data_IF_939820461370
#
_entry.id   IF_939820461370
#
_cell.length_a   1.000
_cell.length_b   1.000
_cell.length_c   1.000
_cell.angle_alpha   90.00
_cell.angle_beta   90.00
_cell.angle_gamma   90.00
#
_symmetry.space_group_name_H-M   'P 1'
#
loop_
_entity.id
_entity.type
_entity.pdbx_description
1 polymer ?
#
# COMPACT_ATOMS: atom_id res chain seq x y z
N UNK A 1 3.06 6.24 -24.34
CA UNK A 1 2.29 7.23 -25.05
C UNK A 1 1.25 6.77 -25.72
N UNK A 2 0.41 7.14 -26.07
CA UNK A 2 -0.88 6.76 -26.73
C UNK A 2 -1.61 7.72 -27.70
N UNK A 3 -1.60 6.54 -28.90
CA UNK A 3 -1.69 6.48 -30.24
C UNK A 3 -3.45 6.92 -30.41
N UNK A 4 -3.56 8.18 -30.99
CA UNK A 4 -5.77 8.14 -30.94
C UNK A 4 -5.69 8.38 -32.49
N UNK A 5 -7.00 7.49 -32.50
CA UNK A 5 -6.79 7.09 -34.36
C UNK A 5 -8.06 8.06 -34.72
N UNK A 6 -8.76 8.58 -35.67
CA UNK A 6 -10.06 9.24 -36.11
C UNK A 6 -10.86 8.01 -35.83
N UNK A 7 -12.31 8.69 -35.13
CA UNK A 7 -13.24 7.86 -34.74
C UNK A 7 -13.90 6.75 -36.34
N UNK A 8 -13.51 7.98 -37.53
CA UNK A 8 -13.65 7.22 -38.86
C UNK A 8 -12.39 6.44 -39.62
N UNK A 9 -11.19 6.17 -38.46
CA UNK A 9 -10.59 5.07 -39.31
C UNK A 9 -10.89 3.74 -39.46
N UNK A 10 -10.48 3.02 -40.27
CA UNK A 10 -10.87 1.85 -41.10
C UNK A 10 -9.72 0.85 -40.37
N UNK A 11 -10.15 -0.43 -40.10
CA UNK A 11 -9.42 -1.33 -39.79
C UNK A 11 -8.19 -1.78 -40.01
N UNK A 12 -7.60 -1.61 -41.37
CA UNK A 12 -6.35 -1.70 -42.27
C UNK A 12 -5.34 -0.30 -41.56
N UNK A 13 -6.16 0.62 -41.20
CA UNK A 13 -5.19 1.70 -40.78
C UNK A 13 -4.96 1.65 -39.12
N UNK A 14 -5.85 1.09 -38.60
CA UNK A 14 -5.62 0.61 -37.27
C UNK A 14 -4.32 -0.78 -37.38
N UNK A 15 -4.62 -1.39 -38.08
CA UNK A 15 -3.67 -2.89 -38.43
C UNK A 15 -2.42 -2.31 -38.57
N UNK A 16 -2.01 -1.23 -39.41
CA UNK A 16 -1.28 -0.55 -40.12
C UNK A 16 -0.13 0.29 -39.06
N UNK A 17 -1.01 0.92 -38.06
CA UNK A 17 -0.78 1.91 -36.95
C UNK A 17 -0.10 0.54 -35.94
N UNK A 18 -0.38 -0.56 -35.03
CA UNK A 18 -0.16 -1.00 -34.68
C UNK A 18 0.66 -2.32 -35.11
N UNK A 19 1.00 -2.22 -36.37
CA UNK A 19 2.00 -2.69 -36.85
C UNK A 19 3.38 -1.56 -37.36
N UNK A 20 3.81 -0.49 -37.44
CA UNK A 20 4.62 0.70 -37.36
C UNK A 20 5.03 0.53 -35.70
N UNK A 21 4.10 0.45 -35.01
CA UNK A 21 4.69 0.55 -33.24
C UNK A 21 5.34 -0.65 -33.25
N UNK A 22 4.63 -1.51 -33.06
CA UNK A 22 5.57 -2.88 -33.05
C UNK A 22 7.17 -2.89 -34.37
N UNK A 23 7.35 -2.64 -35.10
CA UNK A 23 8.29 -2.36 -36.07
C UNK A 23 9.17 -1.34 -35.16
N UNK A 24 8.53 -0.36 -34.67
CA UNK A 24 9.88 0.67 -34.18
C UNK A 24 9.98 0.34 -32.47
N UNK A 25 9.69 -1.12 -31.92
CA UNK A 25 10.20 -1.55 -31.37
C UNK A 25 9.60 -1.72 -29.44
N UNK A 26 8.19 -1.43 -30.02
CA UNK A 26 6.81 -1.18 -29.05
C UNK A 26 5.95 -2.26 -28.67
N UNK A 27 5.71 -2.11 -27.63
CA UNK A 27 3.94 -3.32 -27.48
C UNK A 27 3.16 -2.40 -27.97
N UNK A 28 2.17 -3.04 -28.87
CA UNK A 28 0.86 -2.21 -29.36
C UNK A 28 -0.30 -2.73 -29.36
N UNK A 29 -0.92 -2.32 -27.94
CA UNK A 29 -2.15 -2.87 -27.86
C UNK A 29 -3.43 -1.66 -28.65
N UNK A 30 -4.36 -2.48 -29.22
CA UNK A 30 -5.88 -1.45 -29.71
C UNK A 30 -6.82 -1.51 -28.53
N UNK A 31 -7.33 -0.75 -28.15
CA UNK A 31 -8.45 -0.28 -27.27
C UNK A 31 -9.56 0.73 -27.66
N UNK A 32 -10.84 0.30 -27.88
CA UNK A 32 -12.17 1.07 -28.64
C UNK A 32 -12.72 1.58 -27.27
N UNK A 33 -12.80 2.50 -27.32
CA UNK A 33 -13.18 3.68 -26.47
C UNK A 33 -14.93 4.26 -26.97
N UNK A 34 -15.58 4.21 -26.74
CA UNK A 34 -17.25 5.34 -26.72
C UNK A 34 -16.85 6.63 -26.41
N UNK A 35 -17.24 7.65 -27.65
CA UNK A 35 -17.31 7.18 -29.48
C UNK A 35 -16.71 7.02 -30.20
N UNK A 36 -15.33 6.02 -30.63
CA UNK A 36 -14.89 5.94 -32.22
C UNK A 36 -13.38 5.98 -31.84
N UNK A 37 -12.85 6.35 -30.69
CA UNK A 37 -11.77 6.64 -30.79
C UNK A 37 -10.73 4.82 -30.25
N UNK A 38 -10.36 4.88 -31.31
CA UNK A 38 -9.15 4.06 -31.36
C UNK A 38 -7.75 3.91 -30.69
N UNK A 39 -7.29 3.45 -29.59
CA UNK A 39 -5.71 3.81 -28.37
C UNK A 39 -4.94 2.72 -28.95
N UNK A 40 -3.81 3.18 -29.72
CA UNK A 40 -2.66 2.48 -29.48
C UNK A 40 -1.76 2.57 -28.02
N UNK A 41 -1.34 1.99 -27.23
CA UNK A 41 -0.54 1.91 -26.43
C UNK A 41 1.02 1.40 -26.25
N UNK A 42 1.95 2.40 -26.23
CA UNK A 42 2.94 2.34 -26.86
C UNK A 42 3.85 2.78 -25.75
N UNK A 43 5.02 2.44 -25.75
CA UNK A 43 6.14 2.77 -24.21
C UNK A 43 6.51 4.17 -24.22
N UNK A 44 7.89 4.45 -23.73
CA UNK A 44 8.71 4.92 -23.55
C UNK A 44 8.97 5.83 -25.40
N UNK A 45 8.27 6.86 -25.58
CA UNK A 45 8.65 7.07 -27.02
C UNK A 45 9.68 8.14 -27.50
N UNK A 46 10.44 7.96 -28.50
CA UNK A 46 11.59 9.32 -29.04
C UNK A 46 10.87 9.89 -30.12
N UNK A 47 11.12 11.32 -30.16
CA UNK A 47 10.59 12.04 -30.96
C UNK A 47 10.55 11.83 -32.17
N UNK A 48 11.78 11.01 -32.88
CA UNK A 48 11.38 10.31 -34.67
C UNK A 48 10.41 9.44 -34.48
N UNK A 49 9.88 8.74 -33.21
CA UNK A 49 9.02 7.49 -33.37
C UNK A 49 7.95 8.50 -33.09
N UNK A 50 7.30 9.12 -32.31
CA UNK A 50 6.12 10.37 -32.49
C UNK A 50 5.84 10.76 -33.59
N UNK A 51 6.70 11.32 -34.42
CA UNK A 51 6.89 12.21 -35.82
C UNK A 51 6.37 11.06 -36.94
N UNK A 52 7.25 9.91 -36.67
CA UNK A 52 6.73 8.94 -38.08
C UNK A 52 5.17 7.93 -37.63
N UNK A 53 4.73 7.84 -36.14
CA UNK A 53 3.52 7.67 -35.87
C UNK A 53 1.99 8.53 -36.27
N UNK A 54 2.78 10.22 -35.71
CA UNK A 54 1.90 10.99 -36.61
C UNK A 54 1.64 11.34 -37.44
N UNK A 55 2.44 10.78 -38.64
CA UNK A 55 2.23 10.71 -40.14
C UNK A 55 1.31 9.70 -40.57
N UNK A 56 1.23 8.40 -40.25
CA UNK A 56 0.34 7.70 -40.42
C UNK A 56 -1.24 8.02 -41.18
N UNK A 57 -1.78 7.62 -41.69
CA UNK A 57 -3.43 7.88 -42.18
C UNK A 57 -3.86 6.98 -40.83
N UNK A 58 -5.21 7.42 -40.65
CA UNK A 58 -6.20 7.17 -39.66
C UNK A 58 -5.87 7.69 -38.21
N UNK A 59 -4.51 8.77 -38.23
CA UNK A 59 -4.23 8.83 -37.02
C UNK A 59 -4.60 10.34 -36.89
N UNK A 60 -5.19 10.57 -35.56
CA UNK A 60 -5.81 12.10 -35.06
C UNK A 60 -4.52 13.17 -34.03
N UNK A 61 -3.93 11.97 -33.16
CA UNK A 61 -2.79 12.96 -32.68
C UNK A 61 -2.22 11.72 -31.55
N UNK A 62 -0.96 12.01 -31.39
CA UNK A 62 0.01 10.93 -30.39
C UNK A 62 -0.18 11.34 -28.85
N UNK A 63 -0.51 11.28 -28.29
CA UNK A 63 -0.33 11.71 -26.88
C UNK A 63 0.38 11.18 -26.02
N UNK A 64 1.81 11.96 -25.98
CA UNK A 64 3.18 11.34 -25.10
C UNK A 64 2.75 11.85 -23.84
N UNK A 65 3.05 11.32 -22.34
CA UNK A 65 2.60 11.38 -21.22
C UNK A 65 3.85 12.80 -21.40
N UNK A 66 3.15 14.04 -21.27
CA UNK A 66 4.45 15.33 -20.84
C UNK A 66 5.31 14.52 -19.64
N UNK A 67 6.72 14.66 -20.11
CA UNK A 67 7.47 15.31 -19.18
C UNK A 67 8.20 16.37 -20.37
N UNK A 68 8.12 17.42 -20.75
CA UNK A 68 8.84 18.58 -20.46
C UNK A 68 8.65 19.84 -19.85
N UNK A 69 9.66 19.73 -19.06
CA UNK A 69 10.42 21.16 -18.80
C UNK A 69 9.58 22.02 -17.75
N UNK A 70 8.54 21.40 -17.21
CA UNK A 70 8.20 22.31 -16.03
C UNK A 70 9.06 21.67 -14.31
N UNK A 71 9.71 22.40 -13.49
CA UNK A 71 10.40 22.56 -12.43
C UNK A 71 9.23 21.68 -11.73
N UNK A 72 10.06 20.02 -11.94
CA UNK A 72 9.32 19.06 -10.63
C UNK A 72 9.20 19.76 -9.54
N UNK A 73 8.29 20.51 -9.04
CA UNK A 73 7.99 20.41 -7.70
C UNK A 73 7.81 19.52 -6.66
N UNK A 74 7.20 18.59 -7.12
CA UNK A 74 7.13 17.56 -6.42
C UNK A 74 7.98 16.54 -6.15
N UNK A 75 8.01 15.68 -4.62
CA UNK A 75 8.85 14.61 -4.65
C UNK A 75 10.08 14.64 -4.58
N UNK A 76 10.78 15.96 -4.36
CA UNK A 76 11.95 16.51 -5.07
C UNK A 76 12.73 15.60 -4.21
N UNK A 77 12.54 15.44 -2.78
CA UNK A 77 13.73 14.66 -1.93
C UNK A 77 12.89 13.59 -1.11
N UNK A 78 11.95 12.69 -1.80
CA UNK A 78 11.54 11.31 -2.14
C UNK A 78 12.58 10.36 -2.47
N UNK A 79 13.61 9.46 -1.87
CA UNK A 79 13.76 8.80 -2.29
C UNK A 79 13.11 7.39 -2.85
N UNK A 80 12.18 7.22 -2.70
CA UNK A 80 11.42 6.23 -3.21
C UNK A 80 9.99 6.15 -2.17
N UNK A 81 8.75 6.06 -2.89
CA UNK A 81 7.43 5.33 -2.28
C UNK A 81 7.62 3.41 -2.67
N UNK A 82 7.05 3.01 -1.35
CA UNK A 82 7.13 2.01 -1.29
C UNK A 82 5.41 1.72 -0.50
N UNK A 83 4.47 0.96 -1.53
CA UNK A 83 3.29 0.38 -1.18
C UNK A 83 3.67 -0.11 -0.09
N UNK A 84 2.79 -0.17 0.91
CA UNK A 84 2.35 -1.29 2.69
C UNK A 84 1.43 -1.55 2.50
N UNK A 85 1.38 -3.23 2.82
CA UNK A 85 0.17 -3.79 2.97
C UNK A 85 -0.79 -3.16 3.55
N UNK A 86 -2.55 -2.89 2.81
CA UNK A 86 -3.45 -2.72 3.92
C UNK A 86 -3.87 -3.22 4.98
N UNK A 87 -3.90 -2.44 6.50
CA UNK A 87 -4.16 -2.86 7.08
C UNK A 87 -5.62 -3.99 7.08
N UNK A 88 -6.47 -3.83 6.48
CA UNK A 88 -7.61 -5.37 6.21
C UNK A 88 -7.16 -6.34 5.99
N UNK A 89 -5.98 -6.01 5.24
CA UNK A 89 -5.23 -7.48 4.46
C UNK A 89 -4.79 -7.86 6.25
N UNK A 90 -3.86 -7.04 6.70
CA UNK A 90 -3.60 -7.67 7.97
C UNK A 90 -4.37 -8.51 8.90
N UNK A 91 -5.68 -7.75 9.00
CA UNK A 91 -6.77 -8.15 9.79
C UNK A 91 -7.17 -9.44 9.62
N UNK A 92 -7.47 -9.75 8.48
CA UNK A 92 -7.59 -11.08 7.61
C UNK A 92 -6.94 -12.16 7.88
N UNK A 93 -5.27 -11.72 7.48
CA UNK A 93 -4.09 -13.01 7.92
C UNK A 93 -3.89 -13.61 9.28
N UNK A 94 -4.01 -12.53 10.02
CA UNK A 94 -3.60 -12.54 11.43
C UNK A 94 -5.38 -12.19 12.35
N UNK A 95 -6.69 -13.05 11.98
CA UNK A 95 -7.52 -12.57 12.92
C UNK A 95 -7.25 -12.76 14.32
N UNK A 96 -8.32 -11.57 14.88
CA UNK A 96 -7.72 -11.54 16.54
C UNK A 96 -8.71 -13.20 17.12
N UNK A 97 -8.22 -13.94 17.89
CA UNK A 97 -9.21 -14.86 18.74
C UNK A 97 -10.48 -14.64 19.46
N UNK A 98 -11.26 -14.72 19.25
CA UNK A 98 -12.49 -14.32 20.44
C UNK A 98 -12.00 -14.04 22.34
N UNK A 99 -10.93 -15.18 22.42
CA UNK A 99 -10.71 -15.10 23.76
C UNK A 99 -9.51 -13.61 23.62
N UNK A 100 -8.92 -13.21 23.05
CA UNK A 100 -7.96 -12.06 22.80
C UNK A 100 -8.76 -11.08 23.23
N UNK A 101 -9.98 -11.28 22.20
CA UNK A 101 -10.94 -10.08 22.29
C UNK A 101 -11.49 -9.61 23.18
N UNK A 102 -11.95 -11.02 24.31
CA UNK A 102 -12.27 -10.86 25.47
C UNK A 102 -11.63 -10.38 26.64
N UNK A 103 -10.42 -10.91 26.15
CA UNK A 103 -9.37 -10.35 27.30
C UNK A 103 -8.69 -8.57 27.12
N UNK A 104 -8.92 -8.38 26.13
CA UNK A 104 -8.56 -6.80 25.77
C UNK A 104 -9.49 -6.16 26.05
N UNK A 105 -10.67 -6.47 26.23
CA UNK A 105 -12.15 -5.55 26.31
C UNK A 105 -11.92 -5.63 27.98
N UNK A 106 -12.04 -6.91 28.54
CA UNK A 106 -12.16 -7.34 29.77
C UNK A 106 -10.90 -5.83 30.39
N UNK A 107 -9.87 -5.94 30.19
CA UNK A 107 -8.63 -5.35 31.02
C UNK A 107 -8.52 -3.81 30.78
N UNK A 108 -9.21 -3.56 29.60
CA UNK A 108 -9.49 -1.60 29.17
C UNK A 108 -10.86 -1.29 30.18
N UNK A 109 -11.80 -2.49 30.24
CA UNK A 109 -12.38 -1.99 31.53
C UNK A 109 -11.65 -1.70 32.72
N UNK A 110 -11.79 -2.91 33.85
CA UNK A 110 -10.84 -2.94 34.70
C UNK A 110 -9.81 -1.53 34.83
N UNK A 111 -8.89 -1.69 34.00
CA UNK A 111 -7.96 -0.29 33.88
C UNK A 111 -8.98 0.73 34.08
N UNK A 112 -9.58 0.94 33.02
CA UNK A 112 -10.90 2.30 33.66
C UNK A 112 -11.20 2.26 35.00
N UNK A 113 -11.74 1.08 35.75
CA UNK A 113 -11.94 1.47 36.60
C UNK A 113 -10.84 1.67 38.11
N UNK A 114 -10.18 1.41 37.91
CA UNK A 114 -8.71 1.68 38.43
C UNK A 114 -8.33 3.14 38.28
N UNK A 115 -8.19 3.52 36.69
CA UNK A 115 -7.80 4.85 36.96
C UNK A 115 -8.80 6.03 37.04
N UNK A 116 -10.07 5.63 37.62
CA UNK A 116 -11.46 6.05 38.49
C UNK A 116 -11.57 5.99 39.92
N UNK A 117 -10.58 5.16 40.36
CA UNK A 117 -10.78 4.56 41.64
C UNK A 117 -12.26 4.32 41.99
N UNK A 118 -12.70 3.72 41.31
CA UNK A 118 -13.73 2.36 41.59
C UNK A 118 -12.90 0.46 41.87
N UNK A 119 -11.98 0.67 41.68
CA UNK A 119 -10.73 -0.22 41.95
C UNK A 119 -9.96 0.16 42.40
N UNK A 120 -9.12 -0.54 43.49
CA UNK A 120 -7.70 -0.34 44.60
C UNK A 120 -6.84 -0.82 43.81
N UNK A 121 -6.99 -1.49 42.79
CA UNK A 121 -5.74 -2.20 42.47
C UNK A 121 -4.85 -1.42 41.94
N UNK A 122 -3.55 -1.88 41.78
CA UNK A 122 -2.04 -0.39 40.96
C UNK A 122 -1.98 -1.26 40.04
N UNK A 123 -2.31 -0.26 39.19
CA UNK A 123 -1.53 -0.74 37.70
C UNK A 123 -0.45 -0.94 37.13
N UNK A 124 0.16 -2.29 36.50
CA UNK A 124 1.82 -2.34 36.49
C UNK A 124 1.90 -3.00 34.66
N UNK A 125 2.64 -1.72 34.24
CA UNK A 125 3.03 -2.08 32.81
C UNK A 125 4.66 -2.44 33.04
N UNK A 126 5.01 -3.50 32.03
CA UNK A 126 5.89 -4.63 32.89
C UNK A 126 6.29 -5.13 31.63
N UNK A 127 7.62 -4.93 31.52
CA UNK A 127 8.15 -6.29 30.15
C UNK A 127 9.54 -5.35 29.57
N UNK A 128 10.37 -6.26 28.28
CA UNK A 128 10.77 -5.72 28.05
C UNK A 128 11.49 -4.21 27.66
N UNK A 129 12.47 -3.36 27.39
CA UNK A 129 12.60 -2.50 26.93
C UNK A 129 11.98 -2.14 25.29
N UNK A 130 12.26 -2.70 24.23
CA UNK A 130 11.82 -2.93 23.21
C UNK A 130 12.06 -4.47 22.69
N UNK A 131 10.93 -5.15 22.16
CA UNK A 131 10.62 -6.18 21.41
C UNK A 131 11.56 -6.23 20.55
N UNK A 132 12.47 -7.19 20.01
CA UNK A 132 13.38 -7.56 18.99
C UNK A 132 14.01 -8.63 18.44
N UNK A 133 13.12 -10.08 19.72
CA UNK A 133 13.10 -11.22 19.38
C UNK A 133 11.92 -11.89 20.12
N UNK A 134 10.98 -12.49 18.97
CA UNK A 134 9.56 -12.51 19.47
C UNK A 134 9.34 -13.77 20.59
N UNK A 135 10.54 -14.46 20.45
CA UNK A 135 10.45 -15.79 21.24
C UNK A 135 11.17 -15.62 22.86
N UNK A 136 11.77 -14.94 22.89
CA UNK A 136 12.13 -13.99 23.92
C UNK A 136 11.24 -13.17 24.77
N UNK A 137 10.58 -12.84 23.82
CA UNK A 137 8.96 -11.91 24.16
C UNK A 137 8.24 -12.77 24.60
N UNK A 138 7.77 -14.38 24.09
CA UNK A 138 7.12 -15.42 24.43
C UNK A 138 7.32 -16.25 25.59
N UNK A 139 8.67 -16.36 25.87
CA UNK A 139 8.79 -17.01 26.80
C UNK A 139 9.27 -15.62 28.38
N UNK A 140 9.07 -14.68 27.99
CA UNK A 140 9.46 -13.67 29.29
C UNK A 140 7.48 -13.46 29.34
N UNK A 141 6.60 -13.58 28.64
CA UNK A 141 5.24 -13.78 28.60
C UNK A 141 4.87 -14.89 29.18
N UNK A 142 5.13 -15.67 28.85
CA UNK A 142 4.80 -17.48 29.72
C UNK A 142 5.17 -17.44 30.94
N UNK A 143 6.32 -16.29 31.62
CA UNK A 143 6.99 -16.48 33.24
C UNK A 143 5.78 -15.57 33.89
N UNK A 144 5.47 -14.52 32.93
CA UNK A 144 4.83 -13.01 33.51
C UNK A 144 3.12 -13.98 34.03
N UNK A 145 2.65 -14.71 33.32
CA UNK A 145 1.49 -14.74 33.02
C UNK A 145 0.61 -15.58 34.35
N UNK A 146 1.36 -16.32 34.89
CA UNK A 146 1.00 -16.89 36.39
C UNK A 146 1.14 -15.93 37.92
N UNK A 147 2.39 -14.95 37.49
CA UNK A 147 2.22 -13.91 38.44
C UNK A 147 1.05 -12.82 38.38
N UNK A 148 0.88 -12.98 37.15
CA UNK A 148 -0.33 -12.00 37.04
C UNK A 148 -1.68 -12.46 37.51
N UNK A 149 -2.04 -13.84 37.30
CA UNK A 149 -3.11 -14.63 38.19
C UNK A 149 -2.47 -14.21 39.69
N UNK A 150 -1.55 -14.64 40.54
CA UNK A 150 -1.07 -15.00 41.69
C UNK A 150 -1.23 -13.69 41.85
N UNK A 151 -1.01 -12.72 41.57
CA UNK A 151 -1.43 -11.06 42.50
C UNK A 151 -2.45 -10.12 41.82
N UNK A 152 -3.56 -11.34 41.41
CA UNK A 152 -4.69 -10.52 40.48
C UNK A 152 -5.43 -9.27 41.35
N UNK A 153 -5.72 -9.82 42.78
CA UNK A 153 -6.34 -9.33 43.72
C UNK A 153 -5.31 -7.83 44.18
N UNK A 154 -4.18 -7.56 43.96
CA UNK A 154 -3.55 -6.15 44.75
C UNK A 154 -3.23 -6.03 42.76
N UNK A 155 -2.98 -5.81 41.89
CA UNK A 155 -2.32 -5.72 40.51
C UNK A 155 -3.00 -6.27 39.83
N UNK A 156 -3.24 -4.74 38.72
CA UNK A 156 -3.35 -5.18 37.34
C UNK A 156 -2.12 -5.73 36.46
N UNK A 157 -1.50 -5.95 36.40
CA UNK A 157 -0.25 -6.50 35.49
C UNK A 157 -0.27 -6.43 33.83
N UNK A 158 0.08 -5.58 33.23
CA UNK A 158 -0.40 -5.62 31.63
C UNK A 158 1.40 -5.97 30.87
N UNK A 159 1.84 -6.46 30.26
CA UNK A 159 3.11 -6.53 29.89
C UNK A 159 3.20 -5.63 28.88
N UNK A 160 4.05 -4.97 28.89
CA UNK A 160 4.77 -4.56 27.99
C UNK A 160 5.38 -4.63 26.64
N UNK A 161 4.91 -4.18 25.13
CA UNK A 161 4.97 -5.00 23.76
C UNK A 161 5.36 -3.44 23.15
N UNK A 162 6.95 -2.72 23.35
CA UNK A 162 7.50 -1.51 22.48
C UNK A 162 8.32 -2.35 21.29
N UNK A 163 7.38 -1.77 19.78
CA UNK A 163 8.75 -2.09 18.73
C UNK A 163 9.78 -1.74 18.96
N UNK A 164 9.95 -0.51 18.87
CA UNK A 164 11.00 0.70 18.70
C UNK A 164 11.16 1.81 19.96
N UNK A 165 12.32 2.43 20.05
CA UNK A 165 12.72 3.49 20.88
C UNK A 165 13.09 4.50 19.75
N UNK A 166 12.27 5.72 19.48
CA UNK A 166 12.61 6.82 19.14
C UNK A 166 13.88 7.19 19.51
N UNK A 167 14.58 7.40 18.26
CA UNK A 167 16.24 7.90 18.31
C UNK A 167 16.36 9.01 17.61
#
# INVERSE_FOLDING_TARGET
MLVVMRPEASRNEIDAVSQAAVAAGYDAQVFETEPGKIVVSVGVASPDAIEALESLPGVAHVAVARDQGAPETSNLRIAGIRPLIPPAILVEQQPLPAEGARLVQRTRREIGRILRGLDDRLIVVVGPCSIHDTDAARSYAERLAPLARDLEGDLRIVMRVYFEKPR
#
